data_IF_591267650386
#
_entry.id   IF_591267650386
#
_cell.length_a   1.000
_cell.length_b   1.000
_cell.length_c   1.000
_cell.angle_alpha   90.00
_cell.angle_beta   90.00
_cell.angle_gamma   90.00
#
_symmetry.space_group_name_H-M   'P 1'
#
loop_
_entity.id
_entity.type
_entity.pdbx_description
1 polymer ?
#
# COMPACT_ATOMS: atom_id res chain seq x y z
N UNK A 1 36.55 -0.34 18.80
CA UNK A 1 36.46 -1.53 19.65
C UNK A 1 35.16 -1.87 20.58
N UNK A 2 34.25 -2.09 20.10
CA UNK A 2 33.96 -3.73 20.14
C UNK A 2 32.95 -3.72 21.54
N UNK A 3 31.30 -4.24 21.07
CA UNK A 3 31.18 -5.43 21.35
C UNK A 3 29.73 -5.41 20.70
N UNK A 4 29.32 -5.50 19.49
CA UNK A 4 28.43 -5.92 18.69
C UNK A 4 27.32 -7.00 18.96
N UNK A 5 26.51 -7.49 20.18
CA UNK A 5 25.82 -8.35 20.46
C UNK A 5 25.31 -9.38 19.44
N UNK A 6 25.90 -10.06 18.92
CA UNK A 6 25.30 -11.40 17.88
C UNK A 6 24.10 -11.41 18.77
N UNK A 7 22.98 -11.01 17.92
CA UNK A 7 21.74 -11.66 18.64
C UNK A 7 21.88 -13.17 17.19
N UNK A 8 21.90 -14.21 18.29
CA UNK A 8 21.61 -15.56 17.49
C UNK A 8 20.38 -16.27 17.46
N UNK A 9 20.31 -16.34 16.13
CA UNK A 9 18.41 -17.17 15.23
C UNK A 9 18.54 -18.54 16.28
N UNK A 10 17.87 -18.68 17.29
CA UNK A 10 17.03 -19.60 17.86
C UNK A 10 17.54 -20.92 16.61
N UNK A 11 18.56 -22.03 17.09
CA UNK A 11 17.93 -23.28 16.34
C UNK A 11 16.72 -23.89 16.08
N UNK A 12 16.92 -24.71 15.39
CA UNK A 12 15.56 -25.38 14.84
C UNK A 12 15.44 -26.21 15.71
N UNK A 13 16.21 -27.00 16.34
CA UNK A 13 15.95 -27.45 17.74
C UNK A 13 15.32 -27.34 19.18
N UNK A 14 16.06 -25.76 19.08
CA UNK A 14 15.50 -24.54 20.79
C UNK A 14 13.79 -24.59 20.01
N UNK A 15 13.82 -23.70 18.79
CA UNK A 15 11.71 -23.39 18.35
C UNK A 15 11.84 -24.29 18.45
N UNK A 16 11.69 -25.84 18.38
CA UNK A 16 10.72 -27.20 18.62
C UNK A 16 10.37 -27.13 20.11
N UNK A 17 11.73 -26.81 20.98
CA UNK A 17 11.30 -27.50 22.12
C UNK A 17 10.91 -26.15 22.87
N UNK A 18 10.68 -24.98 22.70
CA UNK A 18 9.95 -24.05 22.92
C UNK A 18 8.73 -24.08 22.86
N UNK A 19 8.46 -24.87 21.14
CA UNK A 19 6.93 -24.70 21.11
C UNK A 19 6.65 -25.64 21.80
N UNK A 20 6.96 -27.00 22.01
CA UNK A 20 6.47 -28.02 23.30
C UNK A 20 6.09 -27.11 24.66
N UNK A 21 6.77 -25.87 25.02
CA UNK A 21 6.41 -25.35 26.45
C UNK A 21 5.06 -24.62 26.18
N UNK A 22 4.63 -23.93 24.65
CA UNK A 22 3.37 -23.25 24.73
C UNK A 22 2.31 -24.29 24.27
N UNK A 23 1.04 -24.28 24.30
CA UNK A 23 -0.05 -24.93 23.46
C UNK A 23 0.09 -23.84 22.13
N UNK A 24 -0.45 -24.94 21.08
CA UNK A 24 -0.37 -24.64 19.71
C UNK A 24 -1.07 -23.96 19.70
N UNK A 25 -2.46 -23.55 20.62
CA UNK A 25 -3.66 -22.81 20.50
C UNK A 25 -3.09 -21.01 20.76
N UNK A 26 -2.27 -21.17 21.72
CA UNK A 26 -1.54 -20.10 22.23
C UNK A 26 -1.15 -19.26 20.95
N UNK A 27 0.04 -19.98 20.35
CA UNK A 27 0.67 -19.97 18.72
C UNK A 27 -0.21 -19.25 18.06
N UNK A 28 -1.53 -19.99 17.21
CA UNK A 28 -2.86 -19.78 16.58
C UNK A 28 -3.42 -18.18 17.14
N UNK A 29 -3.72 -18.08 18.37
CA UNK A 29 -3.80 -17.03 18.44
C UNK A 29 -2.76 -15.86 18.27
N UNK A 30 -1.93 -15.61 18.39
CA UNK A 30 -0.57 -14.66 17.86
C UNK A 30 -0.23 -14.42 16.38
N UNK A 31 -0.86 -15.91 15.64
CA UNK A 31 -0.89 -15.35 14.60
C UNK A 31 -2.04 -14.75 14.09
N UNK A 32 -2.95 -14.71 14.55
CA UNK A 32 -5.00 -14.10 14.03
C UNK A 32 -4.01 -12.96 14.48
N UNK A 33 -3.79 -12.88 15.78
CA UNK A 33 -3.54 -11.34 16.46
C UNK A 33 -2.37 -10.30 15.46
N UNK A 34 -1.56 -10.85 15.13
CA UNK A 34 -0.47 -10.53 13.75
C UNK A 34 -1.31 -10.23 12.65
N UNK A 35 -1.84 -11.56 11.72
CA UNK A 35 -2.30 -11.35 10.81
C UNK A 35 -3.49 -10.18 11.01
N UNK A 36 -4.58 -9.76 12.15
CA UNK A 36 -5.20 -8.64 12.03
C UNK A 36 -4.10 -7.18 12.25
N UNK A 37 -3.31 -7.55 13.28
CA UNK A 37 -2.40 -6.64 12.85
C UNK A 37 -1.63 -5.72 11.89
N UNK A 38 -1.29 -6.60 10.81
CA UNK A 38 -0.83 -6.29 9.85
C UNK A 38 -1.56 -6.10 8.70
N UNK A 39 -2.82 -6.12 8.35
CA UNK A 39 -4.44 -6.22 8.04
C UNK A 39 -4.59 -3.94 8.24
N UNK A 40 -4.25 -3.66 9.40
CA UNK A 40 -5.27 -2.59 9.98
C UNK A 40 -4.24 -1.84 9.99
N UNK A 41 -2.46 -2.33 9.69
CA UNK A 41 -1.33 -1.37 9.25
C UNK A 41 -1.83 -0.80 7.92
N UNK A 42 -2.03 -1.58 6.77
CA UNK A 42 -1.70 -1.35 5.29
C UNK A 42 -3.21 -0.72 5.33
N UNK A 43 -4.43 -1.07 5.84
CA UNK A 43 -5.57 -0.19 5.82
C UNK A 43 -5.47 1.58 6.14
N UNK A 44 -4.33 1.60 7.08
CA UNK A 44 -3.94 2.41 7.73
C UNK A 44 -2.91 3.47 6.65
N UNK A 45 -2.22 2.88 5.62
CA UNK A 45 -0.85 3.27 4.97
C UNK A 45 -0.01 3.37 5.64
N UNK A 46 -0.24 2.63 7.00
CA UNK A 46 1.42 2.82 7.92
C UNK A 46 2.46 1.60 7.52
N UNK A 47 3.97 2.20 7.42
CA UNK A 47 5.00 1.35 7.24
C UNK A 47 4.58 0.03 8.64
N UNK A 48 5.04 -0.85 8.34
CA UNK A 48 5.32 -2.17 9.06
C UNK A 48 6.45 -2.29 9.55
N UNK A 49 7.49 -2.18 10.86
CA UNK A 49 7.93 -2.18 11.19
C UNK A 49 8.15 -3.48 12.29
N UNK A 50 9.08 -4.00 12.01
CA UNK A 50 9.51 -5.34 12.83
C UNK A 50 9.97 -5.17 14.37
N UNK A 51 10.31 -4.10 15.20
CA UNK A 51 10.42 -3.44 15.99
C UNK A 51 8.90 -3.17 16.76
N UNK A 52 7.88 -3.21 15.94
CA UNK A 52 6.18 -2.53 16.27
C UNK A 52 6.12 -4.28 16.25
N UNK A 53 6.24 -4.64 15.40
CA UNK A 53 5.31 -6.32 15.49
C UNK A 53 5.73 -6.91 16.49
N UNK A 54 7.21 -6.95 17.20
CA UNK A 54 7.87 -7.56 18.39
C UNK A 54 7.39 -7.20 19.58
N UNK A 55 7.40 -5.76 20.07
CA UNK A 55 7.07 -4.61 20.97
C UNK A 55 4.90 -4.89 21.13
N UNK A 56 4.10 -4.98 19.85
CA UNK A 56 2.66 -4.59 19.99
C UNK A 56 1.71 -6.31 20.34
N UNK A 57 2.69 -7.24 19.08
CA UNK A 57 2.14 -8.56 19.13
C UNK A 57 2.72 -9.54 19.92
N UNK A 58 4.10 -10.03 19.96
CA UNK A 58 4.78 -10.95 19.62
C UNK A 58 5.35 -11.12 21.46
N UNK A 59 5.52 -9.31 22.01
CA UNK A 59 6.10 -9.07 23.60
C UNK A 59 6.86 -10.73 23.79
N UNK A 60 6.22 -11.87 24.96
CA UNK A 60 6.81 -12.51 25.64
C UNK A 60 7.10 -13.88 24.38
N UNK A 61 6.57 -14.20 23.07
CA UNK A 61 6.62 -14.67 22.08
C UNK A 61 8.13 -14.72 21.42
N UNK A 62 9.00 -14.37 21.71
CA UNK A 62 10.14 -13.92 20.54
C UNK A 62 11.20 -15.30 20.13
N UNK A 63 10.93 -16.36 21.03
CA UNK A 63 11.67 -17.75 20.72
C UNK A 63 10.87 -18.46 19.85
N UNK A 64 9.41 -18.32 19.34
CA UNK A 64 8.93 -18.62 18.39
C UNK A 64 8.41 -17.74 17.40
N UNK A 65 9.00 -16.34 17.17
CA UNK A 65 8.69 -15.41 16.52
C UNK A 65 8.79 -15.83 14.90
N UNK A 66 9.97 -16.30 14.25
CA UNK A 66 9.54 -17.17 13.35
C UNK A 66 8.44 -17.77 12.91
N UNK A 67 8.15 -18.23 13.93
CA UNK A 67 6.69 -19.25 13.46
C UNK A 67 5.81 -18.73 13.27
N UNK A 68 5.37 -17.78 14.17
CA UNK A 68 4.17 -16.82 14.00
C UNK A 68 4.36 -16.28 12.98
N UNK A 69 5.70 -15.85 12.07
CA UNK A 69 5.53 -14.79 10.88
C UNK A 69 4.85 -15.64 10.04
N UNK A 70 5.71 -16.86 9.59
CA UNK A 70 5.50 -17.89 8.65
C UNK A 70 4.39 -18.21 8.81
N UNK A 71 3.65 -18.21 10.19
CA UNK A 71 2.06 -19.32 9.60
C UNK A 71 1.20 -17.79 9.43
N UNK A 72 1.09 -16.60 10.00
CA UNK A 72 0.32 -15.24 9.58
C UNK A 72 1.13 -14.95 8.14
N UNK A 73 2.37 -15.30 7.60
CA UNK A 73 2.42 -15.02 6.10
C UNK A 73 1.77 -15.76 4.95
N UNK A 74 1.90 -17.36 5.60
CA UNK A 74 0.60 -18.19 4.86
C UNK A 74 -0.56 -17.81 4.92
N UNK A 75 -1.09 -17.61 6.19
CA UNK A 75 -2.47 -17.05 6.12
C UNK A 75 -2.93 -15.66 5.44
N UNK A 76 -2.12 -14.99 5.32
CA UNK A 76 -2.31 -13.57 4.50
C UNK A 76 -2.02 -13.76 3.05
N UNK A 77 -1.47 -14.89 2.59
CA UNK A 77 -1.32 -15.53 1.15
C UNK A 77 -2.33 -16.39 0.56
N UNK A 78 -2.88 -17.51 1.70
CA UNK A 78 -3.81 -18.16 1.34
C UNK A 78 -5.33 -17.12 1.42
N UNK A 79 -5.48 -16.95 2.03
CA UNK A 79 -7.48 -16.29 2.82
C UNK A 79 -7.32 -15.00 2.30
N UNK A 80 -6.47 -14.64 2.30
CA UNK A 80 -7.04 -12.43 1.53
C UNK A 80 -5.92 -12.58 0.43
N UNK A 81 -5.16 -13.07 -0.07
CA UNK A 81 -4.44 -13.44 -1.23
C UNK A 81 -3.53 -11.80 -1.12
N UNK A 82 -2.59 -11.57 0.03
CA UNK A 82 -1.72 -10.73 0.33
C UNK A 82 0.06 -10.94 0.90
N UNK A 83 0.79 -10.54 0.71
CA UNK A 83 1.64 -11.00 0.50
C UNK A 83 2.95 -9.90 1.60
N UNK A 84 3.33 -10.30 1.91
CA UNK A 84 4.28 -9.90 3.56
C UNK A 84 5.29 -9.89 2.65
N UNK A 85 6.25 -8.26 2.02
CA UNK A 85 7.23 -7.98 1.59
C UNK A 85 7.93 -7.12 1.96
N UNK A 86 9.18 -7.27 2.77
CA UNK A 86 10.53 -6.59 2.99
C UNK A 86 11.20 -5.50 1.69
N UNK A 87 10.85 -3.97 2.27
CA UNK A 87 11.13 -3.03 1.41
C UNK A 87 12.41 -2.41 2.00
N UNK A 88 12.88 -2.68 2.75
CA UNK A 88 13.80 -1.86 3.45
C UNK A 88 14.62 -2.80 4.50
N UNK A 89 15.41 -3.34 4.38
CA UNK A 89 16.83 -4.96 4.93
C UNK A 89 17.40 -4.50 6.56
N UNK A 90 17.64 -2.84 6.32
CA UNK A 90 18.35 -1.98 7.33
C UNK A 90 17.60 -1.65 8.16
N UNK A 91 16.25 -1.62 8.15
CA UNK A 91 15.54 -1.24 9.26
C UNK A 91 14.08 -1.75 9.69
N UNK A 92 14.22 -3.00 8.62
CA UNK A 92 13.43 -4.05 8.76
C UNK A 92 11.66 -3.24 8.67
N UNK A 93 11.77 -2.98 7.78
CA UNK A 93 10.82 -2.27 6.98
C UNK A 93 9.88 -2.87 5.93
N UNK A 94 7.89 -3.67 6.29
CA UNK A 94 7.36 -4.51 5.38
C UNK A 94 6.31 -3.75 4.86
N UNK A 95 5.72 -4.19 4.05
CA UNK A 95 4.43 -3.58 3.27
C UNK A 95 3.56 -5.18 2.95
N UNK A 96 2.54 -4.83 2.55
CA UNK A 96 1.72 -5.49 2.03
C UNK A 96 1.65 -5.68 0.71
N UNK A 97 1.77 -6.20 -0.63
CA UNK A 97 0.83 -6.41 -1.61
C UNK A 97 0.24 -7.44 -1.84
N UNK A 98 -0.68 -6.75 -3.09
CA UNK A 98 -1.72 -7.81 -3.51
C UNK A 98 -1.04 -8.88 -4.32
N UNK A 99 -1.35 -9.70 -4.22
CA UNK A 99 -1.15 -10.80 -5.10
C UNK A 99 -2.19 -11.68 -6.16
N UNK A 100 -2.94 -10.83 -5.75
CA UNK A 100 -4.40 -11.19 -6.52
C UNK A 100 -4.00 -10.83 -8.12
N UNK A 101 -4.16 -11.09 -9.50
CA UNK A 101 -4.52 -10.21 -10.33
C UNK A 101 -4.88 -9.30 -10.39
N UNK A 102 -4.47 -8.15 -11.06
CA UNK A 102 -5.22 -6.87 -10.98
C UNK A 102 -6.38 -7.12 -12.18
N UNK A 103 -7.48 -7.21 -11.83
CA UNK A 103 -8.91 -6.81 -12.85
C UNK A 103 -8.28 -6.42 -13.71
N UNK A 104 -7.10 -5.85 -15.31
CA UNK A 104 -7.00 -5.31 -15.77
C UNK A 104 -7.77 -4.57 -16.79
N UNK A 105 -8.51 -5.45 -17.14
CA UNK A 105 -10.05 -4.80 -18.17
C UNK A 105 -10.81 -3.35 -17.28
N UNK A 106 -11.62 -4.31 -16.46
CA UNK A 106 -12.59 -3.23 -15.94
C UNK A 106 -11.77 -2.20 -15.13
N UNK A 107 -10.97 -2.49 -14.13
CA UNK A 107 -10.53 -1.03 -13.81
C UNK A 107 -9.53 -0.37 -14.23
N UNK A 108 -9.04 -0.61 -15.17
CA UNK A 108 -7.97 0.42 -15.60
C UNK A 108 -8.79 1.20 -16.41
N UNK A 109 -10.35 1.21 -17.40
CA UNK A 109 -11.25 1.58 -17.95
C UNK A 109 -11.83 2.35 -16.86
N UNK A 110 -12.32 2.29 -16.21
CA UNK A 110 -12.43 2.71 -14.71
C UNK A 110 -12.13 4.09 -14.17
N UNK A 111 -10.75 3.36 -13.83
CA UNK A 111 -9.54 4.31 -13.45
C UNK A 111 -9.22 5.38 -14.19
N UNK A 112 -9.36 5.49 -15.66
CA UNK A 112 -9.05 6.61 -16.50
C UNK A 112 -10.62 7.30 -16.96
N UNK A 113 -11.61 6.98 -16.78
CA UNK A 113 -12.82 7.40 -16.88
C UNK A 113 -12.96 8.81 -15.47
N UNK A 114 -12.83 7.76 -14.02
CA UNK A 114 -12.61 8.41 -12.74
C UNK A 114 -11.44 9.28 -12.91
N UNK A 115 -10.55 9.09 -13.53
CA UNK A 115 -9.41 10.29 -13.78
C UNK A 115 -9.46 11.16 -14.35
N UNK A 116 -10.74 11.17 -15.96
CA UNK A 116 -10.96 12.24 -16.47
C UNK A 116 -12.71 13.33 -15.67
N UNK A 117 -12.90 12.37 -14.98
CA UNK A 117 -13.69 13.10 -14.09
C UNK A 117 -13.02 13.80 -12.87
N UNK A 118 -12.20 13.57 -12.46
CA UNK A 118 -11.06 13.96 -11.49
C UNK A 118 -10.86 15.71 -12.19
N UNK A 119 -10.23 15.27 -13.23
CA UNK A 119 -9.72 16.19 -13.85
C UNK A 119 -10.79 17.40 -14.05
N UNK A 120 -11.79 17.44 -14.61
CA UNK A 120 -12.94 17.80 -15.08
C UNK A 120 -13.59 18.52 -13.52
N UNK A 121 -13.86 18.03 -12.53
CA UNK A 121 -13.69 18.55 -11.21
C UNK A 121 -12.55 19.64 -11.06
N UNK A 122 -11.34 19.29 -11.03
CA UNK A 122 -10.68 20.28 -11.26
C UNK A 122 -10.78 21.66 -11.98
N UNK A 123 -11.19 21.42 -13.41
CA UNK A 123 -11.30 22.79 -14.29
C UNK A 123 -12.39 23.08 -13.51
N UNK A 124 -13.65 22.47 -12.94
CA UNK A 124 -15.18 23.49 -12.76
C UNK A 124 -14.34 24.34 -11.27
N UNK A 125 -13.88 23.94 -10.45
CA UNK A 125 -13.24 24.00 -9.16
C UNK A 125 -12.76 25.53 -9.51
N UNK A 126 -11.59 25.37 -10.39
CA UNK A 126 -10.69 26.56 -10.96
C UNK A 126 -11.93 27.87 -11.83
N UNK A 127 -12.83 27.59 -12.40
CA UNK A 127 -13.43 28.26 -13.05
C UNK A 127 -14.39 28.51 -12.06
N UNK A 128 -15.04 28.15 -11.46
CA UNK A 128 -15.97 28.50 -10.06
C UNK A 128 -14.82 29.93 -9.11
N UNK A 129 -13.63 29.08 -8.72
CA UNK A 129 -12.84 30.12 -7.64
C UNK A 129 -12.45 31.61 -8.61
N UNK A 130 -12.80 31.31 -9.78
CA UNK A 130 -12.50 32.88 -10.94
C UNK A 130 -14.12 33.28 -11.11
N UNK A 131 -15.20 33.41 -10.05
CA UNK A 131 -16.11 33.69 -10.78
C UNK A 131 -17.22 33.44 -11.53
N UNK A 132 -17.15 31.76 -11.85
CA UNK A 132 -17.98 31.16 -12.74
C UNK A 132 -17.59 31.04 -14.39
N UNK A 133 -17.13 32.34 -14.47
CA UNK A 133 -15.95 32.37 -15.88
C UNK A 133 -14.71 32.77 -16.56
N UNK A 134 -13.81 32.07 -17.27
CA UNK A 134 -12.89 32.38 -17.39
C UNK A 134 -12.41 32.05 -19.05
N UNK A 135 -11.34 32.96 -18.99
CA UNK A 135 -10.54 32.75 -20.41
C UNK A 135 -9.98 31.73 -20.56
N UNK A 136 -10.00 30.86 -21.75
CA UNK A 136 -9.40 29.97 -22.22
C UNK A 136 -7.95 30.04 -22.23
N UNK A 137 -7.06 31.11 -22.03
CA UNK A 137 -5.88 31.13 -22.08
C UNK A 137 -5.47 31.09 -20.57
N UNK A 138 -6.63 31.66 -19.58
CA UNK A 138 -5.88 31.15 -18.44
C UNK A 138 -6.34 29.65 -17.75
N UNK A 139 -7.32 29.03 -18.63
CA UNK A 139 -7.52 27.63 -18.31
C UNK A 139 -6.55 27.19 -18.96
N UNK A 140 -5.41 27.07 -19.95
CA UNK A 140 -4.36 26.38 -20.67
C UNK A 140 -3.21 26.59 -20.14
N UNK A 141 -3.08 27.95 -18.88
CA UNK A 141 -1.75 28.18 -18.34
C UNK A 141 -2.24 27.41 -16.67
N UNK A 142 -3.19 27.32 -16.20
CA UNK A 142 -3.59 26.42 -15.19
C UNK A 142 -3.06 25.21 -15.41
N UNK A 143 -4.08 24.38 -16.48
CA UNK A 143 -3.47 23.34 -16.80
C UNK A 143 -1.93 22.91 -17.06
N UNK A 144 -1.27 24.17 -17.96
CA UNK A 144 0.46 23.95 -17.93
C UNK A 144 1.05 23.82 -16.83
N UNK A 145 0.68 24.33 -15.42
CA UNK A 145 1.00 24.19 -14.01
C UNK A 145 0.80 22.68 -13.72
N UNK A 146 -0.35 22.46 -14.00
CA UNK A 146 -0.24 20.60 -13.83
C UNK A 146 0.67 19.74 -14.25
N UNK A 147 1.47 20.09 -15.54
CA UNK A 147 1.82 19.37 -16.31
C UNK A 147 1.51 18.85 -17.26
N UNK A 148 -0.51 19.42 -18.09
CA UNK A 148 -1.14 19.11 -18.93
C UNK A 148 -0.66 19.81 -20.47
N UNK A 149 -0.09 19.65 -21.05
CA UNK A 149 0.41 20.55 -22.17
C UNK A 149 -1.14 20.28 -23.52
N UNK A 150 -1.17 21.27 -24.21
CA UNK A 150 -2.75 21.10 -25.12
C UNK A 150 -1.47 20.59 -26.21
N UNK A 151 -2.05 19.62 -27.32
CA UNK A 151 -0.90 19.21 -28.38
C UNK A 151 -0.06 17.87 -28.09
N UNK A 152 -0.28 17.87 -26.66
CA UNK A 152 0.54 16.25 -26.42
C UNK A 152 0.01 15.30 -26.28
N UNK A 153 0.30 14.04 -26.38
CA UNK A 153 -0.71 12.79 -25.81
C UNK A 153 -0.44 12.77 -24.54
N UNK A 154 -1.10 12.76 -23.41
CA UNK A 154 -0.54 12.24 -22.12
C UNK A 154 -1.40 10.92 -21.57
N UNK A 155 -0.36 9.87 -21.09
CA UNK A 155 -0.25 8.52 -20.78
C UNK A 155 -2.12 8.47 -20.35
N UNK A 156 -2.76 9.21 -19.29
CA UNK A 156 -3.81 8.86 -18.96
C UNK A 156 -5.52 9.56 -19.75
N UNK A 157 -4.90 10.68 -20.30
CA UNK A 157 -5.82 11.98 -20.72
C UNK A 157 -6.18 11.50 -22.14
N UNK A 158 -4.84 11.37 -22.59
CA UNK A 158 -4.93 11.21 -24.51
C UNK A 158 -4.45 12.41 -24.74
N UNK A 159 -5.38 13.40 -25.87
CA UNK A 159 -5.29 14.70 -26.53
C UNK A 159 -5.90 15.38 -25.13
N UNK A 160 -5.69 16.14 -24.44
CA UNK A 160 -5.91 16.96 -23.53
C UNK A 160 -6.51 18.37 -24.31
N UNK A 161 -6.50 18.63 -25.17
CA UNK A 161 -6.97 19.72 -25.99
C UNK A 161 -8.29 18.89 -26.08
N UNK A 162 -8.42 18.01 -26.85
CA UNK A 162 -9.60 17.35 -27.60
C UNK A 162 -10.55 17.48 -26.37
N UNK A 163 -10.06 16.44 -24.88
CA UNK A 163 -10.44 16.03 -23.70
C UNK A 163 -11.12 17.70 -23.87
N UNK A 164 -10.34 18.77 -23.20
CA UNK A 164 -11.34 19.61 -22.83
C UNK A 164 -12.07 20.86 -23.31
N UNK A 165 -11.73 20.59 -25.02
CA UNK A 165 -12.65 22.09 -25.57
C UNK A 165 -13.85 20.87 -26.50
N UNK A 166 -14.12 19.63 -26.25
CA UNK A 166 -14.88 18.23 -27.40
C UNK A 166 -15.69 17.55 -25.95
N UNK A 167 -15.02 16.99 -25.39
CA UNK A 167 -15.21 15.70 -24.27
C UNK A 167 -15.88 16.28 -23.73
N UNK A 168 -15.35 16.76 -22.48
CA UNK A 168 -15.77 18.13 -21.13
C UNK A 168 -16.94 18.80 -21.45
N UNK A 169 -17.24 19.33 -23.10
CA UNK A 169 -18.15 20.31 -23.41
C UNK A 169 -19.77 19.95 -23.95
N UNK A 170 -19.53 18.56 -24.65
CA UNK A 170 -20.39 18.10 -25.02
C UNK A 170 -21.35 16.77 -23.85
#
# INVERSE_FOLDING_TARGET
>A
DEDFGLSQTPTHSQVQRNLERRSQDQVNKKVSELVQFLLVKDQKKIPIKRADILKKVIREYKDVYSEIVNRAGRTLQQVFGLQLVEIDTKHHIYILTSSLPRAEGENLRRDNQTAKLGLLIVILSFIFMKGNSVKDGAIWEFLRRLRLQPGERHEVFGDVKKLVTEEFVR
#
